data_IF_350961895862
#
_entry.id   IF_350961895862
#
_cell.length_a   1.000
_cell.length_b   1.000
_cell.length_c   1.000
_cell.angle_alpha   90.00
_cell.angle_beta   90.00
_cell.angle_gamma   90.00
#
_symmetry.space_group_name_H-M   'P 1'
#
loop_
_entity.id
_entity.type
_entity.pdbx_description
1 polymer ?
#
# COMPACT_ATOMS: atom_id res chain seq x y z
N UNK A 1 -30.74 -3.55 18.25
CA UNK A 1 -30.61 -3.47 19.28
C UNK A 1 -29.22 -2.69 19.15
N UNK A 2 -29.29 -1.56 19.53
CA UNK A 2 -28.14 -0.11 19.63
C UNK A 2 -27.28 -1.27 20.58
N UNK A 3 -25.77 -0.97 20.46
CA UNK A 3 -24.61 -1.43 20.84
C UNK A 3 -24.53 -0.94 22.51
N UNK A 4 -24.97 -1.43 23.72
CA UNK A 4 -24.15 -1.22 24.96
C UNK A 4 -22.86 -0.20 24.77
N UNK A 5 -22.42 1.11 25.01
CA UNK A 5 -21.53 1.38 25.14
C UNK A 5 -20.53 1.20 26.56
N UNK A 6 -21.36 1.01 27.61
CA UNK A 6 -20.09 0.04 28.64
C UNK A 6 -19.73 -0.96 28.44
N UNK A 7 -20.89 -2.02 27.92
CA UNK A 7 -20.64 -3.18 27.79
C UNK A 7 -19.10 -3.20 26.82
N UNK A 8 -19.46 -2.85 25.28
CA UNK A 8 -18.02 -2.36 24.58
C UNK A 8 -16.71 -2.27 24.85
N UNK A 9 -17.07 -0.98 26.04
CA UNK A 9 -16.01 -0.36 26.58
C UNK A 9 -15.05 -1.54 27.08
N UNK A 10 -16.00 -2.22 28.47
CA UNK A 10 -15.63 -3.71 29.49
C UNK A 10 -15.05 -4.79 28.06
N UNK A 11 -16.01 -4.80 27.33
CA UNK A 11 -15.10 -5.80 26.45
C UNK A 11 -13.52 -5.46 25.67
N UNK A 12 -13.64 -4.57 25.26
CA UNK A 12 -12.18 -3.71 24.93
C UNK A 12 -10.91 -3.72 25.75
N UNK A 13 -11.65 -3.67 26.76
CA UNK A 13 -10.39 -3.61 28.34
C UNK A 13 -10.28 -4.55 27.92
N UNK A 14 -11.02 -5.73 28.40
CA UNK A 14 -10.96 -7.12 28.59
C UNK A 14 -10.19 -8.47 27.16
N UNK A 15 -10.34 -7.69 25.96
CA UNK A 15 -9.19 -8.17 24.65
C UNK A 15 -7.96 -7.43 25.01
N UNK A 16 -7.77 -6.14 25.76
CA UNK A 16 -6.76 -5.18 25.16
C UNK A 16 -5.19 -6.46 25.07
N UNK A 17 -4.87 -7.30 25.76
CA UNK A 17 -3.97 -7.72 25.84
C UNK A 17 -3.87 -9.09 24.46
N UNK A 18 -5.04 -9.02 24.21
CA UNK A 18 -4.93 -10.56 23.30
C UNK A 18 -4.46 -9.38 21.54
N UNK A 19 -4.97 -8.46 21.72
CA UNK A 19 -4.53 -7.47 20.46
C UNK A 19 -3.26 -7.30 20.32
N UNK A 20 -2.85 -6.44 21.73
CA UNK A 20 -1.26 -6.33 22.07
C UNK A 20 -0.64 -7.38 21.37
N UNK A 21 -0.45 -9.00 22.14
CA UNK A 21 -0.04 -9.74 21.69
C UNK A 21 -0.07 -10.35 20.20
N UNK A 22 -1.55 -10.15 19.28
CA UNK A 22 -1.14 -9.99 18.03
C UNK A 22 -0.29 -9.84 17.19
N UNK A 23 -0.66 -8.24 17.55
CA UNK A 23 0.78 -6.91 17.30
C UNK A 23 1.60 -7.53 17.27
N UNK A 24 2.22 -7.70 18.26
CA UNK A 24 3.93 -8.47 18.21
C UNK A 24 4.45 -9.23 17.73
N UNK A 25 3.56 -10.49 17.71
CA UNK A 25 3.64 -11.36 16.69
C UNK A 25 3.41 -11.04 15.47
N UNK A 26 2.89 -9.84 15.13
CA UNK A 26 2.92 -9.41 13.94
C UNK A 26 4.07 -9.10 13.43
N UNK A 27 4.57 -8.08 14.18
CA UNK A 27 5.67 -7.83 13.78
C UNK A 27 7.23 -8.53 13.66
N UNK A 28 7.51 -9.59 14.53
CA UNK A 28 7.94 -10.41 14.53
C UNK A 28 8.21 -11.13 13.31
N UNK A 29 6.80 -11.05 12.31
CA UNK A 29 7.36 -11.64 11.20
C UNK A 29 7.56 -10.71 10.24
N UNK A 30 8.67 -11.17 9.60
CA UNK A 30 9.19 -10.54 8.74
C UNK A 30 8.42 -10.49 6.93
N UNK A 31 7.21 -9.73 6.98
CA UNK A 31 6.55 -10.22 6.23
C UNK A 31 7.24 -8.45 4.69
N UNK A 32 8.08 -8.53 4.72
CA UNK A 32 8.43 -7.60 3.31
C UNK A 32 8.04 -8.45 1.89
N UNK A 33 8.17 -7.33 1.19
CA UNK A 33 7.39 -8.16 -0.34
C UNK A 33 8.33 -9.53 -0.75
N UNK A 34 7.17 -10.69 -0.92
CA UNK A 34 7.68 -11.48 -1.55
C UNK A 34 7.44 -12.46 -0.24
N UNK A 35 7.61 -12.40 1.07
CA UNK A 35 7.94 -13.03 1.75
C UNK A 35 6.77 -12.68 2.69
N UNK A 36 5.23 -12.43 2.53
CA UNK A 36 4.07 -12.27 3.43
C UNK A 36 3.36 -13.49 3.85
N UNK A 37 3.35 -14.55 3.29
CA UNK A 37 2.93 -15.67 3.66
C UNK A 37 3.24 -15.86 5.15
N UNK A 38 3.97 -16.20 5.88
CA UNK A 38 3.91 -16.02 7.07
C UNK A 38 3.06 -15.15 7.97
N UNK A 39 3.22 -14.12 8.00
CA UNK A 39 1.97 -13.30 8.39
C UNK A 39 0.27 -13.41 7.69
N UNK A 40 0.12 -13.72 6.88
CA UNK A 40 -1.22 -13.82 6.17
C UNK A 40 -1.72 -15.36 6.92
N UNK A 41 -0.30 -16.48 7.00
CA UNK A 41 -1.07 -17.38 8.37
C UNK A 41 -1.57 -16.90 9.74
N UNK A 42 -1.00 -16.14 10.22
CA UNK A 42 -0.95 -15.84 11.57
C UNK A 42 -1.67 -14.98 11.65
N UNK A 43 -2.32 -13.93 10.77
CA UNK A 43 -3.58 -13.24 10.96
C UNK A 43 -4.68 -14.12 10.36
N UNK A 44 -4.68 -15.31 9.36
CA UNK A 44 -5.82 -16.10 9.21
C UNK A 44 -6.31 -16.76 10.70
N UNK A 45 -5.65 -17.17 11.18
CA UNK A 45 -5.26 -18.17 12.62
C UNK A 45 -6.28 -17.48 13.63
N UNK A 46 -5.56 -15.89 14.14
CA UNK A 46 -5.91 -15.47 14.84
C UNK A 46 -7.67 -14.85 15.02
N UNK A 47 -8.13 -14.26 13.16
CA UNK A 47 -9.52 -14.40 13.01
C UNK A 47 -10.39 -15.39 13.02
N UNK A 48 -9.80 -16.72 12.85
CA UNK A 48 -10.80 -18.15 13.19
C UNK A 48 -11.33 -17.74 14.08
N UNK A 49 -10.69 -17.66 15.20
CA UNK A 49 -11.14 -18.00 16.69
C UNK A 49 -12.26 -16.75 16.80
N UNK A 50 -12.89 -15.89 15.88
CA UNK A 50 -14.01 -15.00 16.30
C UNK A 50 -14.40 -14.21 14.94
N UNK A 51 -14.59 -15.29 13.80
CA UNK A 51 -15.00 -14.83 12.44
C UNK A 51 -16.02 -16.12 11.87
N UNK A 52 -16.70 -15.84 11.51
CA UNK A 52 -17.55 -17.39 10.72
C UNK A 52 -17.00 -18.06 9.86
N UNK A 53 -16.35 -17.13 9.21
CA UNK A 53 -15.66 -17.61 7.88
C UNK A 53 -14.11 -16.97 7.95
N UNK A 54 -12.60 -17.80 7.65
CA UNK A 54 -11.70 -17.52 7.53
C UNK A 54 -10.85 -18.38 6.26
N UNK A 55 -10.48 -17.49 5.21
CA UNK A 55 -10.11 -18.17 4.34
C UNK A 55 -8.78 -17.45 3.59
N UNK A 56 -8.18 -18.20 3.00
CA UNK A 56 -7.33 -17.84 2.20
C UNK A 56 -7.71 -17.69 0.50
N UNK A 57 -7.42 -16.47 -0.01
CA UNK A 57 -7.39 -16.59 -1.30
C UNK A 57 -6.47 -16.38 -2.44
N UNK A 58 -6.45 -17.55 -3.59
CA UNK A 58 -5.24 -17.52 -3.70
C UNK A 58 -5.12 -16.28 -4.90
N UNK A 59 -4.03 -15.95 -5.09
CA UNK A 59 -3.53 -14.76 -6.21
C UNK A 59 -3.11 -15.22 -7.42
N UNK A 60 -4.08 -15.82 -8.33
CA UNK A 60 -3.21 -16.40 -9.37
C UNK A 60 -2.23 -15.37 -10.59
N UNK A 61 -1.11 -16.29 -11.05
CA UNK A 61 -0.34 -15.56 -11.40
C UNK A 61 -1.01 -14.57 -12.79
N UNK A 62 -1.69 -14.85 -13.31
CA UNK A 62 -2.59 -13.97 -14.10
C UNK A 62 -3.24 -13.22 -14.06
N UNK A 63 -3.25 -12.33 -13.24
CA UNK A 63 -3.55 -11.10 -12.09
C UNK A 63 -2.69 -10.14 -12.91
N UNK A 64 -1.30 -10.10 -13.22
CA UNK A 64 -0.29 -9.80 -13.64
C UNK A 64 -0.90 -9.11 -15.33
N UNK A 65 -1.86 -9.25 -15.61
CA UNK A 65 -2.00 -8.74 -17.45
C UNK A 65 -3.33 -8.64 -17.61
N UNK A 66 -3.98 -7.76 -16.20
CA UNK A 66 -4.85 -7.12 -15.38
C UNK A 66 -4.80 -5.62 -15.88
N UNK A 67 -5.45 -5.54 -16.67
CA UNK A 67 -5.03 -3.55 -17.43
C UNK A 67 -5.15 -2.65 -15.71
N UNK A 68 -5.14 -2.85 -14.66
CA UNK A 68 -5.18 -2.16 -13.20
C UNK A 68 -4.03 -2.34 -12.54
N UNK A 69 -3.51 -3.53 -13.17
CA UNK A 69 -2.12 -4.28 -12.65
C UNK A 69 -0.95 -3.31 -12.24
N UNK A 70 -0.71 -2.46 -10.99
CA UNK A 70 0.11 -1.30 -11.31
C UNK A 70 1.28 -2.20 -11.15
N UNK A 71 2.61 -2.50 -11.03
CA UNK A 71 3.80 -3.16 -11.11
C UNK A 71 4.14 -4.36 -11.20
N UNK A 72 5.09 -4.68 -12.30
CA UNK A 72 5.46 -6.18 -12.19
C UNK A 72 6.94 -6.29 -11.66
N UNK A 73 7.23 -7.19 -10.86
CA UNK A 73 8.80 -7.41 -10.63
C UNK A 73 8.97 -8.39 -10.82
N UNK A 74 10.12 -8.53 -11.89
CA UNK A 74 10.73 -10.00 -12.59
C UNK A 74 11.09 -10.77 -12.08
N UNK A 75 10.47 -12.18 -11.90
CA UNK A 75 10.88 -13.15 -11.19
C UNK A 75 9.90 -13.61 -9.69
N UNK A 76 9.31 -12.49 -9.46
CA UNK A 76 8.35 -12.61 -8.32
C UNK A 76 7.12 -13.36 -8.96
N UNK A 77 6.53 -14.16 -8.08
CA UNK A 77 5.12 -15.05 -8.03
C UNK A 77 4.30 -14.80 -7.01
N UNK A 78 3.39 -15.52 -7.13
CA UNK A 78 2.42 -15.37 -5.84
C UNK A 78 2.16 -16.69 -5.21
N UNK A 79 3.28 -17.92 -5.59
CA UNK A 79 2.85 -18.73 -4.93
C UNK A 79 3.04 -18.74 -3.09
N UNK A 80 2.84 -19.20 -2.49
CA UNK A 80 2.48 -19.03 -1.03
C UNK A 80 2.17 -17.88 -0.57
N UNK A 81 1.92 -17.02 -1.06
CA UNK A 81 1.34 -15.48 -0.55
C UNK A 81 -0.14 -15.21 -1.06
N UNK A 82 -0.98 -15.80 -0.51
CA UNK A 82 -2.09 -15.78 -0.67
C UNK A 82 -2.40 -14.17 -0.01
N UNK A 83 -3.81 -13.92 -0.03
CA UNK A 83 -4.90 -12.88 0.57
C UNK A 83 -5.61 -13.86 1.71
N UNK A 84 -6.06 -13.10 2.82
CA UNK A 84 -6.56 -13.08 3.82
C UNK A 84 -8.23 -13.10 3.53
N UNK A 85 -9.72 -13.65 3.64
CA UNK A 85 -10.78 -13.56 3.89
C UNK A 85 -11.52 -13.33 5.32
N UNK A 86 -11.66 -12.92 5.98
CA UNK A 86 -12.56 -13.19 7.18
C UNK A 86 -13.70 -12.46 7.19
N UNK A 87 -14.85 -13.05 7.29
CA UNK A 87 -15.61 -12.69 7.76
C UNK A 87 -17.27 -13.12 8.92
N UNK A 88 -17.62 -11.99 9.30
CA UNK A 88 -18.80 -12.28 10.71
C UNK A 88 -20.07 -11.81 9.57
N UNK A 89 -21.26 -12.84 9.47
CA UNK A 89 -22.49 -12.59 8.64
C UNK A 89 -22.89 -11.93 9.13
N UNK A 90 -24.14 -11.15 8.80
CA UNK A 90 -25.02 -9.75 9.24
C UNK A 90 -26.22 -10.85 9.30
N UNK A 91 -27.25 -9.87 10.65
CA UNK A 91 -28.46 -10.93 10.42
C UNK A 91 -29.49 -10.22 9.55
N UNK A 92 -29.34 -9.32 9.40
CA UNK A 92 -30.48 -9.13 7.39
C UNK A 92 -30.02 -10.39 6.35
N UNK A 93 -31.28 -10.00 5.83
CA UNK A 93 -31.04 -11.38 4.50
C UNK A 93 -30.54 -10.28 3.66
N UNK A 94 -30.49 -9.48 3.17
CA UNK A 94 -29.55 -8.34 2.20
C UNK A 94 -28.45 -8.78 1.97
N UNK A 95 -27.94 -8.72 0.73
CA UNK A 95 -26.49 -9.09 0.79
C UNK A 95 -25.54 -8.40 0.91
N UNK A 96 -25.72 -7.30 1.63
CA UNK A 96 -24.96 -6.01 2.11
C UNK A 96 -23.67 -6.23 3.10
N UNK A 97 -22.71 -5.87 2.49
CA UNK A 97 -21.38 -5.77 2.75
C UNK A 97 -20.49 -4.88 3.21
N UNK A 98 -20.26 -4.54 4.53
CA UNK A 98 -19.18 -3.75 4.77
C UNK A 98 -17.67 -4.39 4.80
N UNK A 99 -16.89 -3.57 3.63
CA UNK A 99 -15.60 -4.12 3.65
C UNK A 99 -14.53 -3.43 4.59
N UNK A 100 -13.82 -4.37 5.40
CA UNK A 100 -12.54 -3.53 5.69
C UNK A 100 -11.72 -4.17 5.32
N UNK A 101 -10.25 -3.12 4.55
CA UNK A 101 -8.87 -3.54 4.09
C UNK A 101 -7.74 -3.16 4.46
N UNK A 102 -7.37 -3.87 4.60
CA UNK A 102 -5.38 -3.55 5.24
C UNK A 102 -4.31 -4.37 4.19
N UNK A 103 -3.35 -4.19 4.59
CA UNK A 103 -2.49 -4.98 4.33
C UNK A 103 -1.51 -5.58 5.46
N UNK A 104 -0.28 -6.40 4.91
CA UNK A 104 0.17 -7.47 6.36
C UNK A 104 1.83 -6.96 5.57
N UNK A 105 1.83 -6.82 4.10
CA UNK A 105 3.09 -6.17 3.98
C UNK A 105 3.94 -4.89 4.34
N UNK A 106 5.41 -5.11 4.65
CA UNK A 106 5.69 -3.91 4.61
C UNK A 106 7.28 -3.34 4.10
N UNK A 107 7.71 -2.39 3.64
CA UNK A 107 8.91 -1.56 3.22
C UNK A 107 9.83 -3.09 3.75
N UNK A 108 10.88 -2.35 3.80
CA UNK A 108 12.35 -3.11 4.05
C UNK A 108 12.60 -2.15 5.56
N UNK A 109 13.40 -2.68 6.13
CA UNK A 109 14.01 -2.13 7.56
C UNK A 109 14.60 -0.75 7.45
N UNK A 110 14.93 0.64 7.27
CA UNK A 110 15.12 1.51 6.92
C UNK A 110 17.13 1.88 7.56
N UNK A 111 17.68 2.35 7.25
CA UNK A 111 18.97 2.12 7.90
C UNK A 111 19.25 2.86 8.84
N UNK A 112 19.77 2.44 9.69
CA UNK A 112 20.04 2.87 11.22
C UNK A 112 18.87 2.16 12.22
N UNK A 113 17.92 1.58 11.55
CA UNK A 113 16.85 1.48 12.32
C UNK A 113 16.84 -0.42 12.93
N UNK A 114 17.48 -0.13 14.24
CA UNK A 114 17.52 -1.15 15.28
C UNK A 114 16.31 -1.73 15.31
N UNK A 115 16.57 -3.01 15.78
CA UNK A 115 16.05 -4.42 15.62
C UNK A 115 14.14 -3.98 15.28
N UNK A 116 14.10 -4.18 14.42
CA UNK A 116 12.88 -3.71 13.52
C UNK A 116 11.98 -4.94 13.26
N UNK A 117 12.50 -5.82 13.39
CA UNK A 117 11.60 -7.33 14.04
C UNK A 117 11.10 -7.66 15.21
N UNK A 118 12.03 -7.02 16.36
CA UNK A 118 12.07 -7.19 17.75
C UNK A 118 10.76 -5.92 18.19
N UNK A 119 9.40 -6.54 18.61
CA UNK A 119 8.53 -5.02 19.19
C UNK A 119 8.94 -5.47 20.40
N UNK A 120 8.53 -3.87 20.89
CA UNK A 120 9.00 -3.37 22.02
C UNK A 120 8.11 -2.48 22.87
N UNK A 121 7.64 -3.18 23.88
CA UNK A 121 6.07 -1.88 24.33
C UNK A 121 6.70 -0.97 25.19
N UNK A 122 6.34 0.40 25.27
CA UNK A 122 7.16 1.71 26.26
C UNK A 122 5.58 2.38 26.47
N UNK A 123 5.06 1.95 27.84
CA UNK A 123 3.72 2.22 28.35
C UNK A 123 2.85 1.52 27.31
N UNK A 124 2.05 2.75 26.53
CA UNK A 124 0.62 2.30 25.61
C UNK A 124 1.28 1.94 24.02
N UNK A 125 2.31 2.85 23.93
CA UNK A 125 3.62 2.32 22.60
C UNK A 125 3.84 1.07 22.40
N UNK A 126 3.95 0.26 20.85
CA UNK A 126 4.65 -0.75 20.74
C UNK A 126 4.85 -0.24 19.51
N UNK A 127 6.57 -0.49 19.26
CA UNK A 127 6.87 -0.29 18.61
C UNK A 127 7.77 -1.26 17.62
N UNK A 128 7.82 -1.23 16.20
CA UNK A 128 8.61 -2.30 15.41
C UNK A 128 8.33 -2.02 13.52
N UNK A 129 9.15 -2.36 12.99
CA UNK A 129 8.68 -2.35 11.55
C UNK A 129 6.59 -2.82 11.19
N UNK A 130 6.14 -2.08 10.59
CA UNK A 130 4.43 -2.35 10.10
C UNK A 130 3.81 -2.00 11.97
N UNK A 131 4.46 -1.70 12.58
CA UNK A 131 3.42 -1.58 13.97
C UNK A 131 2.04 -0.37 13.43
N UNK A 132 2.39 0.55 12.91
CA UNK A 132 1.52 1.96 12.54
C UNK A 132 1.57 1.50 11.01
N UNK A 133 1.76 0.91 10.03
CA UNK A 133 1.95 0.76 8.84
C UNK A 133 2.28 -0.58 8.02
N UNK A 134 1.29 -1.54 8.13
CA UNK A 134 0.00 -1.52 8.62
C UNK A 134 -0.93 -2.78 9.63
N UNK A 135 0.31 -3.60 10.09
CA UNK A 135 -0.02 -4.60 11.17
C UNK A 135 -0.65 -4.06 12.02
N UNK A 136 -0.74 -3.04 12.72
CA UNK A 136 -1.49 -2.27 13.91
C UNK A 136 -2.94 -2.38 13.26
N UNK A 137 -3.38 -1.95 11.74
CA UNK A 137 -4.99 -1.66 11.40
C UNK A 137 -4.74 -3.35 11.38
N UNK A 138 -4.24 -4.55 11.12
CA UNK A 138 -4.71 -5.76 11.17
C UNK A 138 -5.21 -6.18 12.80
N UNK A 139 -4.46 -5.84 13.86
CA UNK A 139 -4.90 -6.04 14.80
C UNK A 139 -6.29 -5.03 15.23
N UNK A 140 -6.52 -3.99 14.68
CA UNK A 140 -7.28 -3.11 15.03
C UNK A 140 -8.94 -3.97 14.50
N UNK A 141 -8.76 -4.94 13.03
CA UNK A 141 -9.61 -5.31 12.47
C UNK A 141 -10.30 -6.80 13.61
N UNK A 142 -9.03 -7.36 13.79
CA UNK A 142 -9.20 -8.26 15.02
C UNK A 142 -9.87 -7.96 16.53
N UNK A 143 -9.54 -6.83 16.75
CA UNK A 143 -10.18 -6.00 17.79
C UNK A 143 -11.69 -5.76 17.19
N UNK A 144 -12.14 -5.41 16.31
CA UNK A 144 -13.40 -5.30 16.18
C UNK A 144 -14.48 -6.72 16.11
N UNK A 145 -13.63 -7.54 14.91
CA UNK A 145 -14.27 -8.95 14.76
C UNK A 145 -14.48 -9.74 16.26
N UNK A 146 -13.48 -9.47 17.13
CA UNK A 146 -13.31 -10.84 19.01
C UNK A 146 -14.11 -9.32 19.75
N UNK A 147 -14.38 -8.50 19.51
CA UNK A 147 -15.45 -7.92 20.08
C UNK A 147 -17.01 -8.01 19.84
N UNK A 148 -16.88 -7.92 18.90
CA UNK A 148 -18.09 -8.59 18.12
C UNK A 148 -18.77 -9.76 18.19
N UNK A 149 -17.45 -11.03 18.53
CA UNK A 149 -18.02 -11.98 19.07
C UNK A 149 -18.02 -12.19 20.23
N UNK A 150 -17.67 -11.42 21.13
CA UNK A 150 -17.15 -11.85 22.91
C UNK A 150 -18.91 -11.06 22.78
N UNK A 151 -19.48 -9.71 22.42
CA UNK A 151 -20.89 -9.46 22.57
C UNK A 151 -21.69 -10.14 21.99
N UNK A 152 -21.65 -11.75 21.32
CA UNK A 152 -22.36 -11.94 20.46
C UNK A 152 -23.05 -10.99 19.75
N UNK A 153 -23.01 -10.14 18.99
CA UNK A 153 -23.59 -9.20 18.51
C UNK A 153 -23.07 -9.42 16.67
N UNK A 154 -24.70 -9.63 16.28
CA UNK A 154 -24.46 -9.36 14.77
C UNK A 154 -25.09 -7.92 14.31
N UNK A 155 -24.74 -7.64 13.43
CA UNK A 155 -24.99 -6.37 12.93
C UNK A 155 -25.70 -6.34 12.09
N UNK A 156 -26.11 -5.22 11.20
CA UNK A 156 -27.20 -5.55 9.80
C UNK A 156 -26.86 -6.04 8.14
N UNK A 157 -25.66 -5.92 8.67
CA UNK A 157 -24.56 -6.03 7.31
C UNK A 157 -23.79 -6.93 7.89
N UNK A 158 -23.42 -8.05 6.64
CA UNK A 158 -21.86 -8.81 6.80
C UNK A 158 -20.95 -7.63 7.01
N UNK A 159 -19.96 -8.12 8.04
CA UNK A 159 -18.25 -7.12 8.05
C UNK A 159 -17.66 -8.50 6.93
N UNK A 160 -17.13 -8.15 5.92
CA UNK A 160 -15.68 -8.43 5.84
C UNK A 160 -14.30 -7.78 5.88
N UNK A 161 -13.11 -8.57 6.43
CA UNK A 161 -12.23 -7.82 6.42
C UNK A 161 -11.24 -8.82 5.08
N UNK A 162 -10.40 -7.86 4.25
CA UNK A 162 -9.22 -8.03 3.32
C UNK A 162 -8.07 -7.64 4.01
N UNK A 163 -7.13 -9.01 4.23
CA UNK A 163 -5.52 -8.44 4.56
C UNK A 163 -5.58 -8.91 3.20
N UNK A 164 -4.73 -7.98 2.85
CA UNK A 164 -3.84 -8.12 1.34
C UNK A 164 -2.26 -8.10 1.37
N UNK A 165 -1.87 -8.72 0.38
CA UNK A 165 -0.35 -8.49 0.22
C UNK A 165 -0.21 -7.64 -0.48
N UNK A 166 1.44 -6.83 -1.06
CA UNK A 166 1.66 -6.24 -2.28
C UNK A 166 0.91 -4.34 -2.16
N UNK A 167 0.59 -3.99 -1.23
CA UNK A 167 0.08 -2.87 -0.65
C UNK A 167 1.02 -1.65 -1.21
N UNK A 168 2.54 -1.68 -0.29
CA UNK A 168 3.57 -1.07 -0.57
C UNK A 168 4.29 -1.16 -1.92
N UNK A 169 3.87 -1.60 -2.69
CA UNK A 169 4.02 -1.80 -4.50
C UNK A 169 3.11 -1.97 -5.07
N UNK A 170 1.83 -1.02 -5.09
CA UNK A 170 0.98 -0.70 -5.76
C UNK A 170 -0.27 -1.25 -6.14
N UNK A 171 -0.69 -2.08 -4.57
CA UNK A 171 -2.06 -2.14 -4.35
C UNK A 171 -2.23 -4.04 -5.62
N UNK A 172 -1.50 -4.73 -5.67
CA UNK A 172 -1.93 -5.53 -6.51
C UNK A 172 -2.92 -6.57 -5.79
N UNK A 173 -2.36 -6.84 -4.42
CA UNK A 173 -3.36 -7.83 -3.54
C UNK A 173 -4.32 -7.17 -3.19
N UNK A 174 -4.96 -5.93 -3.26
CA UNK A 174 -6.51 -5.28 -3.30
C UNK A 174 -7.32 -5.94 -4.51
N UNK A 175 -6.66 -5.32 -5.48
CA UNK A 175 -6.83 -5.23 -7.06
C UNK A 175 -7.00 -6.99 -7.35
N UNK A 176 -6.43 -8.25 -6.91
CA UNK A 176 -6.70 -9.64 -6.59
C UNK A 176 -8.20 -9.73 -5.87
N UNK A 177 -8.12 -9.35 -4.51
CA UNK A 177 -9.22 -9.13 -4.04
C UNK A 177 -10.43 -8.92 -3.99
N UNK A 178 -10.72 -7.69 -5.18
CA UNK A 178 -12.23 -6.88 -6.09
C UNK A 178 -12.42 -7.63 -6.70
N UNK A 179 -11.41 -8.49 -7.94
CA UNK A 179 -11.54 -9.00 -8.92
C UNK A 179 -12.42 -10.31 -7.93
N UNK A 180 -11.65 -11.07 -7.01
CA UNK A 180 -12.52 -12.33 -6.37
C UNK A 180 -13.75 -12.04 -5.88
N UNK A 181 -14.12 -10.49 -5.39
CA UNK A 181 -15.47 -10.00 -4.96
C UNK A 181 -16.36 -10.11 -5.91
N UNK A 182 -15.79 -9.33 -7.02
CA UNK A 182 -16.33 -9.13 -8.18
C UNK A 182 -17.08 -10.49 -8.97
N UNK A 183 -16.05 -11.83 -9.04
CA UNK A 183 -16.77 -13.15 -9.53
C UNK A 183 -17.06 -13.59 -8.61
N UNK A 184 -17.69 -13.58 -7.40
CA UNK A 184 -18.50 -14.07 -6.25
C UNK A 184 -20.15 -13.75 -6.01
N UNK A 185 -19.80 -12.06 -6.53
CA UNK A 185 -21.06 -11.46 -5.74
C UNK A 185 -21.81 -10.52 -7.09
N UNK A 186 -20.85 -10.10 -8.17
CA UNK A 186 -21.04 -9.23 -9.00
C UNK A 186 -20.69 -7.48 -8.54
N UNK A 187 -20.94 -7.07 -9.14
CA UNK A 187 -20.09 -5.21 -8.97
C UNK A 187 -21.74 -4.67 -8.27
N UNK A 188 -21.22 -4.25 -7.40
CA UNK A 188 -21.99 -3.32 -6.44
C UNK A 188 -22.77 -3.69 -5.50
N UNK A 189 -22.16 -4.86 -4.87
CA UNK A 189 -22.23 -5.42 -3.48
C UNK A 189 -21.91 -4.81 -2.32
N UNK A 190 -21.17 -4.02 -2.42
CA UNK A 190 -21.00 -2.89 -1.21
C UNK A 190 -21.53 -2.42 -0.78
N UNK A 191 -21.70 -1.97 0.22
CA UNK A 191 -22.38 -1.40 1.34
C UNK A 191 -21.50 -0.16 1.60
N UNK A 192 -20.14 -0.29 1.53
CA UNK A 192 -18.87 0.44 1.71
C UNK A 192 -18.07 0.19 1.83
N UNK A 193 -16.74 0.33 2.04
CA UNK A 193 -15.39 0.17 2.20
C UNK A 193 -14.50 0.79 2.89
N UNK A 194 -13.99 0.28 4.21
CA UNK A 194 -12.76 1.23 4.65
C UNK A 194 -11.21 0.58 4.89
N UNK A 195 -10.55 1.74 4.05
CA UNK A 195 -9.54 0.91 3.60
C UNK A 195 -8.19 1.81 5.10
N UNK A 196 -8.34 1.16 6.02
CA UNK A 196 -7.42 1.27 7.30
C UNK A 196 -5.76 1.43 6.91
N UNK A 197 -5.58 2.30 7.23
CA UNK A 197 -3.85 3.50 6.65
C UNK A 197 -3.74 4.27 8.05
N UNK A 198 -2.40 4.40 8.55
CA UNK A 198 -2.04 5.50 9.37
C UNK A 198 -2.50 6.53 9.22
N UNK A 199 -3.91 6.93 9.53
CA UNK A 199 -4.67 7.90 9.54
C UNK A 199 -4.28 9.24 10.50
N UNK A 200 -4.04 8.78 11.69
CA UNK A 200 -3.54 9.56 12.84
C UNK A 200 -5.31 9.24 13.40
N UNK A 201 -6.22 8.37 13.23
CA UNK A 201 -7.95 8.34 13.39
C UNK A 201 -8.50 9.60 12.89
N UNK A 202 -7.92 9.62 11.59
CA UNK A 202 -8.76 10.97 10.84
C UNK A 202 -9.34 9.99 9.56
N UNK A 203 -10.97 10.72 9.05
CA UNK A 203 -11.14 10.46 7.61
C UNK A 203 -10.43 10.31 6.42
N UNK A 204 -9.99 10.29 5.76
CA UNK A 204 -9.07 10.69 4.55
C UNK A 204 -10.62 9.95 3.18
N UNK A 205 -10.73 11.15 3.18
CA UNK A 205 -12.23 11.10 1.85
C UNK A 205 -11.45 10.91 0.44
N UNK A 206 -10.12 11.50 0.14
CA UNK A 206 -9.67 11.57 -1.08
C UNK A 206 -8.22 11.12 -0.80
N UNK A 207 -7.67 10.50 -1.60
CA UNK A 207 -6.20 10.13 -2.01
C UNK A 207 -5.75 10.67 -3.33
N UNK A 208 -4.30 10.77 -3.44
CA UNK A 208 -3.42 11.52 -4.44
C UNK A 208 -3.42 10.29 -5.46
N UNK A 209 -3.09 10.51 -6.52
CA UNK A 209 -2.76 9.67 -7.43
C UNK A 209 -1.33 9.65 -7.17
N UNK A 210 -0.46 8.65 -7.66
CA UNK A 210 0.83 8.49 -7.31
C UNK A 210 1.59 7.53 -8.69
N UNK A 211 2.28 7.58 -9.20
CA UNK A 211 2.69 6.87 -10.77
C UNK A 211 4.14 6.45 -10.25
N UNK A 212 4.60 5.60 -10.31
CA UNK A 212 6.04 5.06 -10.21
C UNK A 212 6.23 5.07 -11.71
N UNK A 213 8.01 5.59 -12.33
CA UNK A 213 8.15 5.72 -13.31
C UNK A 213 9.51 4.98 -13.41
N UNK A 214 10.25 4.65 -14.37
CA UNK A 214 11.36 4.47 -15.05
C UNK A 214 11.77 4.99 -16.29
N UNK A 215 13.16 5.64 -16.31
CA UNK A 215 12.93 6.76 -17.40
C UNK A 215 14.88 6.08 -17.72
N UNK A 216 15.13 5.35 -19.08
CA UNK A 216 15.93 5.18 -19.34
C UNK A 216 16.65 6.48 -20.21
N UNK A 217 17.92 6.81 -19.88
CA UNK A 217 18.31 7.74 -20.82
C UNK A 217 19.77 7.18 -21.58
N UNK A 218 20.01 7.74 -22.63
CA UNK A 218 21.23 6.87 -23.38
C UNK A 218 21.92 8.45 -24.07
N UNK A 219 23.29 8.31 -23.98
CA UNK A 219 24.36 8.72 -24.08
C UNK A 219 25.24 8.36 -25.10
N UNK A 220 26.14 8.83 -25.86
CA UNK A 220 27.22 8.58 -26.04
C UNK A 220 28.74 8.58 -25.18
N UNK A 221 29.19 7.22 -25.00
CA UNK A 221 30.32 7.67 -24.08
C UNK A 221 31.36 7.45 -25.27
N UNK A 222 32.49 8.09 -24.18
CA UNK A 222 33.66 8.75 -24.51
C UNK A 222 34.61 8.76 -23.49
N UNK A 223 35.67 9.14 -23.35
CA UNK A 223 37.00 9.15 -22.88
C UNK A 223 36.74 11.12 -22.15
N UNK A 224 37.10 11.13 -21.05
CA UNK A 224 37.20 12.55 -20.67
C UNK A 224 38.13 13.53 -21.25
N UNK A 225 39.38 13.03 -21.92
CA UNK A 225 40.28 13.86 -22.93
C UNK A 225 39.47 14.14 -24.62
N UNK A 226 38.28 13.78 -24.41
CA UNK A 226 37.97 14.14 -26.08
C UNK A 226 36.35 14.12 -25.97
N UNK A 227 35.94 15.56 -24.63
CA UNK A 227 34.89 15.58 -24.84
C UNK A 227 33.26 16.06 -25.85
N UNK A 228 34.15 16.58 -27.21
CA UNK A 228 33.54 17.25 -28.76
C UNK A 228 33.10 15.29 -29.06
N UNK A 229 33.36 14.29 -28.82
CA UNK A 229 32.87 13.19 -29.44
C UNK A 229 32.02 12.38 -28.06
N UNK A 230 32.21 12.79 -26.82
CA UNK A 230 30.76 12.20 -26.19
C UNK A 230 29.76 13.20 -25.72
N UNK A 231 28.75 12.14 -25.42
CA UNK A 231 27.38 12.84 -25.00
C UNK A 231 27.47 12.24 -23.29
N UNK A 232 27.18 12.33 -22.26
CA UNK A 232 27.19 12.22 -20.78
C UNK A 232 25.00 11.76 -20.80
N UNK A 233 25.68 10.51 -20.82
CA UNK A 233 23.98 10.08 -20.76
C UNK A 233 23.51 10.84 -19.20
N UNK A 234 24.65 10.80 -17.84
CA UNK A 234 24.42 11.07 -16.61
C UNK A 234 23.44 12.80 -16.56
N UNK A 235 24.50 13.57 -17.41
CA UNK A 235 24.19 15.18 -17.75
C UNK A 235 22.72 15.17 -18.70
N UNK A 236 22.39 14.24 -19.30
CA UNK A 236 21.17 14.16 -19.79
C UNK A 236 20.22 13.92 -18.72
N UNK A 237 20.01 13.25 -18.07
CA UNK A 237 19.27 12.32 -16.90
C UNK A 237 18.97 13.82 -15.70
N UNK A 238 20.21 14.77 -15.69
CA UNK A 238 20.11 15.55 -14.65
C UNK A 238 18.93 16.75 -14.90
N UNK A 239 19.16 16.80 -16.80
CA UNK A 239 18.10 17.86 -17.35
C UNK A 239 16.76 17.16 -17.47
N UNK A 240 16.57 15.74 -17.37
CA UNK A 240 15.48 15.36 -17.59
C UNK A 240 14.64 15.56 -15.74
N UNK A 241 15.70 15.37 -15.32
CA UNK A 241 15.44 15.57 -13.60
C UNK A 241 14.40 17.25 -13.73
N UNK A 242 14.75 17.93 -14.03
CA UNK A 242 14.58 19.13 -13.78
C UNK A 242 13.48 19.51 -14.97
N UNK A 243 13.72 18.90 -16.32
CA UNK A 243 12.27 18.80 -16.35
C UNK A 243 10.82 18.21 -16.09
N UNK A 244 10.94 17.15 -15.48
CA UNK A 244 9.58 16.71 -14.43
C UNK A 244 10.05 17.66 -13.28
N UNK A 245 10.72 17.96 -12.83
CA UNK A 245 10.12 18.54 -11.58
C UNK A 245 9.32 20.34 -12.17
N UNK A 246 9.59 21.13 -13.22
CA UNK A 246 8.94 21.81 -13.77
C UNK A 246 7.25 21.48 -14.36
N UNK A 247 7.22 20.41 -14.71
CA UNK A 247 6.26 19.56 -14.98
C UNK A 247 5.21 19.54 -13.75
N UNK A 248 5.63 18.82 -12.87
CA UNK A 248 5.18 18.95 -11.57
C UNK A 248 4.53 20.02 -10.92
N UNK A 249 5.47 21.08 -11.27
CA UNK A 249 5.30 22.47 -10.48
C UNK A 249 4.36 23.11 -11.15
N UNK A 250 4.09 22.98 -12.29
CA UNK A 250 3.24 23.02 -13.09
C UNK A 250 1.78 22.82 -12.82
N UNK A 251 1.66 21.38 -12.62
CA UNK A 251 0.71 20.56 -12.59
C UNK A 251 0.24 20.65 -10.92
N UNK A 252 1.07 20.88 -10.41
CA UNK A 252 0.65 21.44 -9.11
C UNK A 252 -0.11 22.90 -9.12
N UNK A 253 0.22 23.95 -9.57
CA UNK A 253 -0.10 25.16 -9.67
C UNK A 253 -1.85 24.86 -10.33
N UNK A 254 -2.05 23.97 -10.96
CA UNK A 254 -3.01 24.13 -12.08
C UNK A 254 -3.84 23.19 -11.25
N UNK A 255 -4.02 22.15 -9.96
CA UNK A 255 -4.27 21.84 -9.08
C UNK A 255 -4.84 22.30 -7.74
N UNK A 256 -4.67 23.80 -7.96
CA UNK A 256 -4.67 24.45 -6.46
C UNK A 256 -6.48 24.47 -6.66
N UNK A 257 -7.29 25.35 -5.08
CA UNK A 257 -8.66 25.32 -5.49
C UNK A 257 -9.27 24.03 -5.33
N UNK A 258 -8.75 22.99 -4.94
CA UNK A 258 -9.67 21.61 -4.26
C UNK A 258 -9.34 21.39 -3.20
N UNK A 259 -10.68 22.08 -2.28
CA UNK A 259 -10.60 21.98 -1.27
C UNK A 259 -9.93 20.64 -0.59
N UNK A 260 -10.02 19.64 -0.64
CA UNK A 260 -9.62 18.46 -0.10
C UNK A 260 -8.15 18.16 -0.03
N UNK A 261 -7.09 19.03 -0.77
CA UNK A 261 -6.10 18.82 -0.67
C UNK A 261 -5.40 20.25 -0.24
N UNK A 262 -6.05 21.59 -0.15
CA UNK A 262 -5.90 22.99 -0.40
C UNK A 262 -5.13 23.26 1.18
N UNK A 263 -5.59 22.17 2.19
CA UNK A 263 -5.01 22.29 3.63
C UNK A 263 -3.84 21.71 3.55
N UNK A 264 -2.95 21.03 2.76
CA UNK A 264 -1.57 20.24 2.86
C UNK A 264 -0.88 21.35 1.91
N UNK A 265 0.47 21.09 2.73
CA UNK A 265 1.37 21.79 2.15
C UNK A 265 2.21 21.30 1.01
N UNK A 266 2.10 19.71 0.37
CA UNK A 266 2.77 19.22 -0.21
C UNK A 266 1.74 17.77 -0.66
N UNK A 267 0.96 18.16 -1.28
CA UNK A 267 -0.43 17.00 -1.64
C UNK A 267 -0.11 16.28 -2.54
N UNK A 268 1.37 16.40 -3.41
CA UNK A 268 0.97 15.46 -4.31
C UNK A 268 2.90 15.46 -4.73
N UNK A 269 4.10 14.91 -4.13
CA UNK A 269 5.09 15.07 -4.01
C UNK A 269 5.91 14.36 -5.43
N UNK A 270 6.75 15.13 -6.79
CA UNK A 270 7.88 14.17 -7.40
C UNK A 270 9.08 13.67 -6.33
N UNK A 271 9.43 12.29 -6.40
CA UNK A 271 10.40 11.94 -5.79
C UNK A 271 11.30 10.84 -6.74
N UNK A 272 12.65 10.94 -6.94
CA UNK A 272 13.49 10.76 -7.85
C UNK A 272 14.25 9.33 -6.83
N UNK A 273 13.81 8.39 -6.73
CA UNK A 273 14.37 7.47 -5.14
C UNK A 273 15.80 6.65 -5.51
N UNK A 274 16.08 6.24 -6.98
CA UNK A 274 16.94 5.95 -7.52
C UNK A 274 17.51 6.24 -8.69
N UNK A 275 18.77 6.99 -9.06
CA UNK A 275 19.96 7.28 -9.99
C UNK A 275 20.74 6.37 -10.17
N UNK A 276 21.14 5.84 -11.33
CA UNK A 276 22.06 4.54 -11.47
C UNK A 276 23.13 5.00 -13.11
N UNK A 277 24.48 5.45 -12.87
CA UNK A 277 24.60 5.60 -14.02
C UNK A 277 26.54 5.56 -14.31
N UNK A 278 26.93 5.09 -15.16
CA UNK A 278 28.39 5.06 -15.37
C UNK A 278 28.64 4.41 -14.34
N UNK A 279 30.48 3.66 -14.28
CA UNK A 279 31.38 2.79 -13.91
C UNK A 279 32.66 3.45 -13.96
N UNK A 280 32.84 4.26 -14.33
CA UNK A 280 34.59 5.24 -14.02
C UNK A 280 34.59 6.33 -14.39
N UNK A 281 35.22 7.04 -13.30
CA UNK A 281 35.36 8.79 -13.33
C UNK A 281 35.77 9.45 -14.54
N UNK A 282 36.50 8.65 -15.41
CA UNK A 282 36.91 9.14 -16.57
C UNK A 282 36.24 9.59 -18.15
N UNK A 283 35.02 8.35 -17.85
CA UNK A 283 33.94 8.22 -18.39
C UNK A 283 33.06 8.82 -19.02
N UNK A 284 32.51 9.86 -19.79
CA UNK A 284 30.90 10.18 -20.15
C UNK A 284 30.28 8.40 -20.15
N UNK A 285 29.32 8.50 -19.24
CA UNK A 285 28.41 7.10 -19.31
C UNK A 285 27.49 6.86 -20.96
N UNK A 286 27.35 5.56 -21.13
CA UNK A 286 26.43 5.44 -21.79
C UNK A 286 25.25 5.44 -21.86
N UNK A 287 24.78 5.34 -20.87
CA UNK A 287 23.20 4.39 -20.41
C UNK A 287 23.27 5.96 -18.76
N UNK A 288 21.84 6.20 -18.39
CA UNK A 288 21.49 6.06 -17.17
C UNK A 288 20.11 5.63 -16.77
N UNK A 289 20.14 5.76 -15.42
CA UNK A 289 18.18 5.53 -15.04
C UNK A 289 17.72 5.93 -14.05
N UNK A 290 16.95 6.48 -13.89
CA UNK A 290 16.17 7.06 -12.94
C UNK A 290 15.00 6.41 -12.77
N UNK A 291 14.32 6.19 -11.37
CA UNK A 291 13.54 5.88 -11.17
C UNK A 291 12.76 6.52 -10.01
N UNK A 292 11.88 7.04 -9.98
CA UNK A 292 10.89 7.63 -9.18
C UNK A 292 9.43 7.40 -8.56
N UNK A 293 8.76 8.80 -8.25
CA UNK A 293 7.31 8.24 -7.82
C UNK A 293 6.73 9.61 -8.68
N UNK A 294 5.75 9.94 -9.16
CA UNK A 294 5.25 10.75 -9.68
C UNK A 294 3.38 11.23 -9.15
N UNK A 295 3.74 12.07 -8.10
CA UNK A 295 2.16 12.82 -7.42
C UNK A 295 1.88 13.12 -8.49
N UNK A 296 0.11 13.24 -7.83
CA UNK A 296 -1.11 13.53 -8.98
C UNK A 296 -2.40 14.20 -8.04
N UNK A 297 -3.19 15.14 -8.49
CA UNK A 297 -4.41 15.23 -7.75
C UNK A 297 -5.63 14.76 -8.77
N UNK A 298 -6.71 14.15 -8.33
CA UNK A 298 -7.70 14.18 -8.71
C UNK A 298 -8.40 15.74 -9.45
N UNK A 299 -9.03 15.43 -10.73
CA UNK A 299 -9.92 14.25 -11.38
C UNK A 299 -7.96 13.66 -12.19
N UNK A 300 -6.95 14.17 -12.30
CA UNK A 300 -6.25 13.84 -13.10
C UNK A 300 -5.88 12.31 -13.25
N UNK A 301 -6.05 12.05 -14.32
CA UNK A 301 -5.68 10.12 -14.59
C UNK A 301 -4.16 9.83 -14.68
N UNK A 302 -3.83 8.92 -14.27
CA UNK A 302 -2.08 8.47 -14.75
C UNK A 302 -1.79 7.99 -16.11
N UNK A 303 -2.72 8.18 -16.69
CA UNK A 303 -3.30 7.63 -18.50
C UNK A 303 -2.55 9.55 -19.11
N UNK A 304 -2.76 10.28 -18.41
CA UNK A 304 -3.14 11.69 -18.61
C UNK A 304 -1.40 11.92 -18.49
N UNK A 305 -1.29 11.83 -16.55
CA UNK A 305 0.41 11.91 -16.42
C UNK A 305 1.48 11.63 -17.42
N UNK A 306 1.60 10.46 -17.95
CA UNK A 306 2.06 9.53 -18.48
C UNK A 306 2.14 10.14 -19.77
N UNK A 307 1.63 11.13 -20.51
CA UNK A 307 1.49 11.43 -21.52
C UNK A 307 2.02 13.37 -21.41
N UNK A 308 1.78 13.84 -20.35
CA UNK A 308 2.41 14.72 -20.09
C UNK A 308 3.83 14.97 -19.81
N UNK A 309 4.04 13.77 -19.45
CA UNK A 309 5.78 13.31 -18.87
C UNK A 309 6.36 13.21 -20.44
N UNK A 310 5.52 11.88 -20.61
CA UNK A 310 6.51 11.79 -22.53
C UNK A 310 6.20 12.72 -23.27
N UNK A 311 5.77 13.79 -22.93
CA UNK A 311 5.59 15.46 -24.22
C UNK A 311 7.11 16.00 -23.60
N UNK A 312 7.28 16.13 -22.14
CA UNK A 312 8.11 17.15 -21.89
C UNK A 312 9.53 16.61 -21.89
N UNK A 313 9.28 15.37 -21.94
CA UNK A 313 10.86 14.69 -22.44
C UNK A 313 11.08 15.16 -23.89
N UNK A 314 10.68 15.19 -24.98
CA UNK A 314 10.77 15.49 -26.30
C UNK A 314 11.42 16.42 -26.45
#
# INVERSE_FOLDING_TARGET
MPIDDTQLRRTLVAIKDDVRRLLCRLIEVQSVRGAEGPAMRLAREALAECCDLTEFVEIPDAIQSDPDYSFRVPGLTYAGRPNVRASRTGRSSDDAVLFMNTHLDVVPPSAGQEAPWTPRAVGETIFGRGACDAKGQVAAIYAVMRTLAEMNVRLPATIEAHLVVEEECGGNGTLAMVRHVERQRGKGCALACVVLEPSGLKIMPSVRGAMWFRLRVFGRPGHSGMPASSVSALKKAIVAMGVLEKLHDRILAESRGNPLFDAVADPMPVTFGVCQSGNWPAAAPAEATLEGVFGFLPPRTRAEIRRLMEQALR
#
